data_IF_626191317768
#
_entry.id   IF_626191317768
#
_cell.length_a   1.000
_cell.length_b   1.000
_cell.length_c   1.000
_cell.angle_alpha   90.00
_cell.angle_beta   90.00
_cell.angle_gamma   90.00
#
_symmetry.space_group_name_H-M   'P 1'
#
loop_
_entity.id
_entity.type
_entity.pdbx_description
1 polymer ?
#
# COMPACT_ATOMS: atom_id res chain seq x y z
N UNK A 1 -13.36 -3.34 31.44
CA UNK A 1 -12.26 -5.55 30.92
C UNK A 1 -11.57 -5.20 30.29
N UNK A 2 -10.56 -6.15 30.84
CA UNK A 2 -9.44 -6.03 29.96
C UNK A 2 -9.36 -6.82 28.77
N UNK A 3 -8.83 -6.08 27.54
CA UNK A 3 -8.95 -6.68 26.41
C UNK A 3 -8.51 -7.85 26.05
N UNK A 4 -9.03 -8.44 25.33
CA UNK A 4 -8.51 -10.46 25.19
C UNK A 4 -6.75 -10.42 24.70
N UNK A 5 -6.30 -9.71 23.98
CA UNK A 5 -5.31 -9.38 23.57
C UNK A 5 -4.44 -9.10 24.81
N UNK A 6 -4.81 -7.91 26.12
CA UNK A 6 -3.83 -7.86 27.50
C UNK A 6 -3.91 -8.59 28.46
N UNK A 7 -4.95 -10.26 28.46
CA UNK A 7 -4.81 -11.32 29.27
C UNK A 7 -4.20 -12.23 28.64
N UNK A 8 -3.91 -11.97 27.22
CA UNK A 8 -2.86 -12.92 26.80
C UNK A 8 -1.81 -12.52 26.73
N UNK A 9 -1.00 -11.10 26.74
CA UNK A 9 -0.24 -10.62 27.37
C UNK A 9 0.20 -10.54 28.77
N UNK A 10 -0.53 -10.56 29.28
CA UNK A 10 -0.37 -11.45 31.28
C UNK A 10 -0.39 -12.88 31.46
N UNK A 11 -0.52 -13.09 30.72
CA UNK A 11 -0.27 -15.14 30.55
C UNK A 11 1.30 -15.46 30.14
N UNK A 12 1.24 -14.88 28.73
CA UNK A 12 2.45 -15.29 28.34
C UNK A 12 3.61 -14.48 27.95
N UNK A 13 4.51 -15.51 28.19
CA UNK A 13 6.13 -14.32 28.26
C UNK A 13 6.57 -14.39 26.90
N UNK A 14 6.87 -13.56 25.59
CA UNK A 14 7.65 -13.51 24.62
C UNK A 14 8.42 -14.22 24.33
N UNK A 15 9.23 -14.57 25.75
CA UNK A 15 10.61 -15.07 25.31
C UNK A 15 9.84 -17.14 25.07
N UNK A 16 8.69 -17.34 26.27
CA UNK A 16 8.27 -19.00 25.61
C UNK A 16 7.81 -18.87 24.75
N UNK A 17 6.69 -17.61 24.12
CA UNK A 17 6.46 -17.88 22.76
C UNK A 17 7.49 -18.29 22.08
N UNK A 18 8.18 -17.59 21.73
CA UNK A 18 9.81 -17.65 20.88
C UNK A 18 10.01 -18.67 20.93
N UNK A 19 10.27 -19.26 22.31
CA UNK A 19 11.50 -20.19 22.55
C UNK A 19 10.51 -21.87 21.59
N UNK A 20 9.45 -21.57 21.97
CA UNK A 20 8.46 -22.71 21.08
C UNK A 20 8.55 -23.37 19.51
N UNK A 21 9.47 -21.92 19.59
CA UNK A 21 9.58 -22.35 17.56
C UNK A 21 11.04 -22.28 17.19
N UNK A 22 11.71 -21.31 17.67
CA UNK A 22 13.36 -21.14 17.48
C UNK A 22 13.96 -21.16 18.88
N UNK A 23 14.89 -21.92 18.74
CA UNK A 23 15.98 -21.94 20.11
C UNK A 23 16.74 -20.75 20.46
N UNK A 24 16.55 -20.69 21.51
CA UNK A 24 17.19 -19.06 22.07
C UNK A 24 18.10 -18.94 23.09
N UNK A 25 19.59 -18.57 22.67
CA UNK A 25 20.39 -18.45 23.37
C UNK A 25 20.64 -17.08 24.90
N UNK A 26 20.66 -17.15 25.84
CA UNK A 26 20.77 -16.14 26.89
C UNK A 26 21.34 -15.18 26.42
N UNK A 27 21.38 -13.75 26.32
CA UNK A 27 22.81 -12.73 26.31
C UNK A 27 22.02 -12.08 27.05
N UNK A 28 22.70 -11.42 28.32
CA UNK A 28 22.58 -11.23 29.20
C UNK A 28 21.02 -10.75 30.12
N UNK A 29 20.03 -9.89 30.01
CA UNK A 29 18.95 -9.71 30.09
C UNK A 29 17.99 -10.01 29.05
N UNK A 30 18.58 -10.19 28.27
CA UNK A 30 17.59 -10.84 26.87
C UNK A 30 17.80 -12.15 26.32
N UNK A 31 17.25 -12.54 25.33
CA UNK A 31 17.49 -13.71 24.67
C UNK A 31 18.33 -13.33 23.07
N UNK A 32 18.86 -13.98 22.37
CA UNK A 32 19.31 -14.20 21.18
C UNK A 32 19.24 -15.25 20.09
N UNK A 33 19.08 -15.51 18.85
CA UNK A 33 19.07 -16.11 17.82
C UNK A 33 19.31 -16.08 16.81
N UNK A 34 19.31 -17.43 15.68
CA UNK A 34 19.94 -16.87 14.26
C UNK A 34 17.86 -16.49 13.79
N UNK A 35 17.79 -15.26 13.24
CA UNK A 35 16.66 -14.76 13.12
C UNK A 35 16.11 -16.02 11.97
N UNK A 36 14.50 -16.27 12.26
CA UNK A 36 13.71 -17.08 11.21
C UNK A 36 13.12 -16.49 10.03
N UNK A 37 13.39 -15.37 10.09
CA UNK A 37 12.61 -14.77 8.82
C UNK A 37 13.69 -14.09 7.13
N UNK A 38 15.06 -14.32 7.69
CA UNK A 38 15.91 -13.72 6.60
C UNK A 38 17.43 -14.93 7.05
N UNK A 39 18.05 -15.49 5.90
CA UNK A 39 19.20 -16.11 6.34
C UNK A 39 20.61 -15.24 6.49
N UNK A 40 21.17 -15.94 7.90
CA UNK A 40 21.77 -15.18 8.37
C UNK A 40 22.79 -16.21 9.80
N UNK A 41 24.58 -15.98 9.30
CA UNK A 41 25.52 -16.40 9.92
C UNK A 41 25.13 -16.48 11.18
N UNK A 42 25.16 -15.00 11.81
CA UNK A 42 25.66 -14.71 13.06
C UNK A 42 24.17 -14.17 13.73
N UNK A 43 23.73 -14.79 15.09
CA UNK A 43 22.65 -14.07 15.57
C UNK A 43 22.30 -12.44 15.78
N UNK A 44 21.42 -12.03 15.18
CA UNK A 44 20.61 -10.52 15.05
C UNK A 44 19.45 -10.58 15.67
N UNK A 45 18.76 -11.57 15.92
CA UNK A 45 17.22 -11.97 16.44
C UNK A 45 17.53 -11.71 18.05
N UNK A 46 16.70 -10.46 18.72
CA UNK A 46 16.84 -10.32 20.02
C UNK A 46 15.55 -10.37 20.85
N UNK A 47 15.12 -10.98 21.84
CA UNK A 47 14.20 -10.88 22.40
C UNK A 47 14.05 -10.24 23.89
N UNK A 48 13.20 -9.44 24.25
CA UNK A 48 13.35 -8.52 25.37
C UNK A 48 12.07 -9.13 26.43
N UNK A 49 12.38 -9.83 27.32
CA UNK A 49 11.72 -10.65 28.27
C UNK A 49 10.92 -8.96 29.15
N UNK A 50 11.40 -8.22 29.17
CA UNK A 50 11.23 -7.16 30.08
C UNK A 50 10.43 -6.21 29.11
N UNK A 51 10.68 -5.86 27.68
CA UNK A 51 10.00 -4.80 26.70
C UNK A 51 8.40 -6.19 25.97
N UNK A 52 8.75 -7.11 26.82
CA UNK A 52 7.22 -8.39 25.56
C UNK A 52 7.93 -8.30 24.41
N UNK A 53 8.66 -8.03 23.67
CA UNK A 53 9.39 -7.46 22.53
C UNK A 53 10.20 -7.95 21.77
N UNK A 54 10.45 -8.43 20.42
CA UNK A 54 11.67 -8.95 19.89
C UNK A 54 11.89 -8.26 18.57
N UNK A 55 13.42 -8.07 18.40
CA UNK A 55 13.41 -6.79 16.95
C UNK A 55 14.93 -7.80 16.57
N UNK A 56 14.95 -7.93 15.01
CA UNK A 56 16.03 -8.48 14.66
C UNK A 56 16.59 -7.21 14.02
N UNK A 57 18.07 -7.72 14.37
CA UNK A 57 19.16 -6.13 13.80
C UNK A 57 19.90 -6.33 12.29
N UNK A 58 19.69 -7.41 11.77
CA UNK A 58 19.71 -8.02 10.36
C UNK A 58 18.80 -7.37 9.83
N UNK A 59 17.44 -7.83 9.56
CA UNK A 59 16.26 -7.54 8.91
C UNK A 59 14.96 -6.35 9.59
N UNK A 60 15.82 -6.17 10.33
CA UNK A 60 15.18 -4.86 11.28
C UNK A 60 13.27 -4.98 11.38
N UNK A 61 13.21 -6.45 11.36
CA UNK A 61 11.70 -6.71 11.63
C UNK A 61 11.58 -6.98 13.24
N UNK A 62 10.51 -6.36 14.44
CA UNK A 62 10.27 -6.32 15.47
C UNK A 62 8.80 -6.23 15.37
N UNK A 63 8.59 -6.30 16.75
CA UNK A 63 7.29 -6.30 17.66
C UNK A 63 6.90 -7.19 18.42
N UNK A 64 6.00 -7.40 19.10
CA UNK A 64 5.20 -8.02 20.09
C UNK A 64 5.60 -9.69 20.08
N UNK A 65 4.59 -10.15 20.74
CA UNK A 65 4.32 -12.15 20.12
C UNK A 65 3.30 -12.27 19.76
N UNK A 66 2.32 -11.39 19.42
CA UNK A 66 1.37 -11.34 17.92
C UNK A 66 2.02 -11.02 16.99
N UNK A 67 2.88 -10.05 16.58
CA UNK A 67 3.65 -10.07 15.51
C UNK A 67 4.36 -10.95 15.20
N UNK A 68 4.85 -11.59 16.24
CA UNK A 68 5.91 -12.80 16.18
C UNK A 68 5.26 -14.03 15.41
N UNK A 69 3.62 -14.10 15.82
CA UNK A 69 3.26 -15.40 15.67
C UNK A 69 2.65 -15.26 14.43
N UNK A 70 2.19 -13.98 13.82
CA UNK A 70 1.65 -13.76 12.67
C UNK A 70 2.87 -13.94 11.33
N UNK A 71 4.07 -13.63 11.79
CA UNK A 71 5.34 -13.93 11.19
C UNK A 71 5.61 -15.18 10.81
N UNK A 72 5.67 -15.75 12.06
CA UNK A 72 5.88 -17.45 11.60
C UNK A 72 5.24 -18.08 10.96
N UNK A 73 4.10 -18.13 11.59
CA UNK A 73 2.97 -18.94 11.12
C UNK A 73 2.43 -18.61 9.69
N UNK A 74 2.53 -17.37 9.22
CA UNK A 74 2.26 -16.58 8.01
C UNK A 74 0.59 -16.33 8.17
N UNK A 75 0.11 -16.35 9.08
CA UNK A 75 -1.40 -16.34 9.77
C UNK A 75 -1.67 -14.52 10.11
N UNK A 76 -2.99 -14.26 9.60
CA UNK A 76 -3.32 -12.66 10.42
C UNK A 76 -3.53 -12.30 11.44
N UNK A 77 -3.92 -11.36 12.05
CA UNK A 77 -4.02 -11.37 13.76
C UNK A 77 -5.19 -12.12 14.17
N UNK A 78 -6.06 -12.41 13.42
CA UNK A 78 -7.15 -13.22 14.40
C UNK A 78 -6.59 -14.90 14.21
N UNK A 79 -5.28 -15.28 13.54
CA UNK A 79 -5.10 -16.61 13.58
C UNK A 79 -3.93 -16.28 14.53
N UNK A 80 -3.14 -15.31 14.60
CA UNK A 80 -2.16 -15.03 15.85
C UNK A 80 -2.68 -15.20 17.05
N UNK A 81 -3.93 -14.46 17.24
CA UNK A 81 -4.86 -14.30 18.38
C UNK A 81 -5.38 -15.60 18.77
N UNK A 82 -5.59 -16.58 18.04
CA UNK A 82 -6.44 -18.43 18.28
C UNK A 82 -5.41 -18.78 18.98
N UNK A 83 -3.91 -18.69 18.18
CA UNK A 83 -2.82 -19.70 18.61
C UNK A 83 -2.93 -19.28 20.11
N UNK A 84 -2.35 -17.99 20.02
CA UNK A 84 -1.63 -17.38 21.60
C UNK A 84 -2.83 -17.61 22.50
N UNK A 85 -4.02 -17.63 22.22
CA UNK A 85 -5.33 -17.68 23.26
C UNK A 85 -5.33 -19.00 23.52
N UNK A 86 -4.76 -20.23 22.85
CA UNK A 86 -5.13 -21.66 22.74
C UNK A 86 -4.36 -21.53 24.24
N UNK A 87 -2.95 -21.62 24.03
CA UNK A 87 -1.82 -21.52 24.58
C UNK A 87 -1.97 -20.92 25.85
N UNK A 88 -2.36 -19.73 26.16
CA UNK A 88 -3.12 -18.62 27.41
C UNK A 88 -3.66 -19.66 28.39
N UNK A 89 -4.87 -20.35 27.41
CA UNK A 89 -6.04 -20.88 27.99
C UNK A 89 -6.94 -19.22 28.66
N UNK A 90 -7.23 -18.82 27.04
CA UNK A 90 -7.54 -17.53 27.89
C UNK A 90 -8.76 -17.78 26.19
N UNK A 91 -10.51 -17.90 26.99
CA UNK A 91 -11.39 -18.09 25.81
C UNK A 91 -11.35 -16.89 25.70
N UNK A 92 -11.03 -16.64 23.79
CA UNK A 92 -11.36 -15.62 22.97
C UNK A 92 -13.20 -15.62 23.35
N UNK A 93 -13.15 -14.21 24.00
CA UNK A 93 -14.79 -13.83 24.18
C UNK A 93 -15.31 -13.56 22.63
N UNK A 94 -16.13 -14.64 22.41
CA UNK A 94 -16.99 -15.02 21.39
C UNK A 94 -16.85 -14.18 19.95
N UNK A 95 -15.63 -13.74 19.38
CA UNK A 95 -15.86 -13.45 18.28
C UNK A 95 -16.81 -13.52 17.58
N UNK A 96 -18.30 -12.50 17.67
CA UNK A 96 -19.09 -12.61 16.96
C UNK A 96 -19.30 -13.74 15.79
N UNK A 97 -19.34 -14.93 15.82
CA UNK A 97 -19.68 -16.17 14.73
C UNK A 97 -20.00 -15.36 13.70
N UNK A 98 -21.24 -14.68 13.97
CA UNK A 98 -21.91 -14.26 12.64
C UNK A 98 -21.27 -13.20 12.08
N UNK A 99 -20.39 -12.48 12.91
CA UNK A 99 -19.55 -11.36 12.34
C UNK A 99 -18.24 -11.58 11.12
N UNK A 100 -17.66 -13.07 11.65
CA UNK A 100 -16.66 -13.55 10.92
C UNK A 100 -17.33 -14.44 9.96
N UNK A 101 -18.59 -14.70 10.20
CA UNK A 101 -19.43 -16.18 9.20
C UNK A 101 -19.19 -14.73 8.14
N UNK A 102 -20.12 -13.76 8.62
CA UNK A 102 -20.28 -12.24 7.34
C UNK A 102 -19.08 -12.07 6.81
N UNK A 103 -18.16 -11.92 6.92
CA UNK A 103 -16.37 -11.43 6.32
C UNK A 103 -16.61 -12.53 5.44
N UNK A 104 -16.29 -13.73 6.07
CA UNK A 104 -15.94 -14.94 5.44
C UNK A 104 -16.77 -15.02 4.16
N UNK A 105 -18.19 -14.69 4.08
CA UNK A 105 -19.25 -15.04 3.43
C UNK A 105 -18.97 -13.22 2.07
N UNK A 106 -18.61 -12.51 2.80
CA UNK A 106 -18.24 -11.31 2.03
C UNK A 106 -16.74 -10.88 0.85
N UNK A 107 -16.00 -11.89 1.75
CA UNK A 107 -15.09 -12.58 0.70
C UNK A 107 -15.03 -13.28 -0.10
N UNK A 108 -15.85 -14.49 -0.22
CA UNK A 108 -16.15 -15.05 -1.38
C UNK A 108 -16.78 -14.42 -2.33
N UNK A 109 -17.76 -13.52 -2.08
CA UNK A 109 -18.43 -12.74 -2.86
C UNK A 109 -17.42 -11.62 -3.76
N UNK A 110 -16.78 -11.15 -3.11
CA UNK A 110 -15.76 -10.23 -4.00
C UNK A 110 -14.90 -11.31 -4.76
N UNK A 111 -14.25 -13.15 -4.33
CA UNK A 111 -13.92 -13.56 -5.56
C UNK A 111 -15.03 -14.13 -6.52
N UNK A 112 -15.84 -14.12 -6.53
CA UNK A 112 -17.30 -14.08 -7.36
C UNK A 112 -16.66 -12.98 -8.44
N UNK A 113 -17.29 -11.75 -7.66
CA UNK A 113 -17.06 -11.15 -8.59
C UNK A 113 -15.71 -10.48 -9.32
N UNK A 114 -14.70 -10.74 -8.80
CA UNK A 114 -13.28 -11.14 -9.44
C UNK A 114 -13.75 -11.93 -10.87
N UNK A 115 -13.80 -13.36 -10.82
CA UNK A 115 -13.98 -14.33 -11.71
C UNK A 115 -14.68 -13.68 -12.87
N UNK A 116 -16.35 -13.13 -12.30
CA UNK A 116 -17.23 -12.58 -13.24
C UNK A 116 -16.40 -12.02 -14.19
N UNK A 117 -16.03 -10.71 -13.66
CA UNK A 117 -15.35 -9.63 -14.38
C UNK A 117 -13.87 -10.52 -15.35
N UNK A 118 -13.19 -10.90 -14.83
CA UNK A 118 -12.34 -11.53 -15.95
C UNK A 118 -12.82 -12.64 -16.60
N UNK A 119 -14.00 -13.15 -16.47
CA UNK A 119 -14.35 -13.64 -18.01
C UNK A 119 -15.43 -12.82 -18.52
N UNK A 120 -15.49 -11.65 -18.51
CA UNK A 120 -16.43 -10.65 -19.12
C UNK A 120 -15.10 -9.90 -20.06
N UNK A 121 -13.94 -9.74 -19.63
CA UNK A 121 -12.83 -9.25 -20.03
C UNK A 121 -11.97 -9.66 -21.12
N UNK A 122 -12.65 -11.02 -21.08
CA UNK A 122 -11.81 -12.04 -22.36
C UNK A 122 -13.07 -12.37 -22.89
N UNK A 123 -14.05 -11.86 -22.98
CA UNK A 123 -15.49 -12.05 -23.81
C UNK A 123 -15.25 -10.55 -24.70
N UNK A 124 -14.77 -9.10 -24.45
CA UNK A 124 -14.78 -8.11 -24.92
C UNK A 124 -13.68 -7.80 -25.53
N UNK A 125 -13.23 -7.99 -27.07
CA UNK A 125 -12.24 -7.99 -27.63
C UNK A 125 -12.08 -6.04 -27.65
N UNK A 126 -12.86 -5.47 -27.64
CA UNK A 126 -12.62 -3.77 -27.99
C UNK A 126 -11.69 -3.41 -26.42
N UNK A 127 -12.10 -3.95 -25.21
CA UNK A 127 -11.28 -3.98 -24.09
C UNK A 127 -9.74 -4.33 -24.23
N UNK A 128 -9.48 -5.67 -24.31
CA UNK A 128 -8.66 -6.35 -24.47
C UNK A 128 -7.90 -5.50 -25.80
N UNK A 129 -8.30 -5.17 -26.77
CA UNK A 129 -7.40 -4.33 -27.73
C UNK A 129 -7.62 -2.91 -26.47
N UNK A 130 -7.99 -2.13 -26.24
CA UNK A 130 -7.42 -1.08 -25.93
C UNK A 130 -6.41 -1.53 -24.45
N UNK A 131 -6.86 -2.37 -23.43
CA UNK A 131 -5.59 -2.45 -22.52
C UNK A 131 -4.26 -2.75 -23.55
N UNK A 132 -4.02 -3.59 -24.60
CA UNK A 132 -2.77 -3.63 -25.60
C UNK A 132 -2.32 -2.38 -26.25
N UNK A 133 -3.35 -1.69 -26.70
CA UNK A 133 -2.87 -0.41 -27.15
C UNK A 133 -2.20 0.68 -26.06
N UNK A 134 -2.87 0.19 -24.68
CA UNK A 134 -2.20 1.15 -23.39
C UNK A 134 -0.49 0.18 -22.96
N UNK A 135 -0.56 -0.72 -23.79
CA UNK A 135 1.12 -1.28 -23.27
C UNK A 135 0.86 -2.50 -22.33
N UNK A 136 -0.89 -3.09 -21.88
CA UNK A 136 -0.69 -3.95 -20.84
C UNK A 136 -0.39 -5.29 -21.68
N UNK A 137 0.44 -6.60 -21.01
CA UNK A 137 0.72 -7.51 -21.46
C UNK A 137 -0.51 -8.13 -20.64
N UNK A 138 -0.72 -9.54 -21.69
CA UNK A 138 -2.09 -10.14 -21.10
C UNK A 138 -1.83 -10.89 -20.29
N UNK A 139 0.03 -11.51 -19.24
CA UNK A 139 0.31 -11.87 -18.03
C UNK A 139 0.17 -11.16 -17.18
N UNK A 140 0.58 -9.74 -17.26
CA UNK A 140 0.31 -8.50 -16.68
C UNK A 140 -0.79 -8.52 -15.96
N UNK A 141 -2.19 -8.32 -16.90
CA UNK A 141 -3.37 -8.51 -16.53
C UNK A 141 -3.62 -9.49 -15.91
N UNK A 142 -2.99 -10.54 -16.10
CA UNK A 142 -3.77 -11.80 -15.84
C UNK A 142 -3.22 -11.76 -13.90
N UNK A 143 -1.79 -11.24 -14.02
CA UNK A 143 -1.35 -11.35 -12.43
C UNK A 143 -2.12 -9.92 -11.40
N UNK A 144 -2.55 -9.33 -12.28
CA UNK A 144 -3.53 -8.49 -11.19
C UNK A 144 -4.76 -8.37 -11.06
N UNK A 145 -5.25 -9.82 -12.02
CA UNK A 145 -7.09 -10.07 -12.17
C UNK A 145 -7.71 -8.92 -12.39
N UNK A 146 -7.19 -7.93 -13.34
CA UNK A 146 -7.71 -7.08 -14.59
C UNK A 146 -8.61 -7.59 -15.08
N UNK A 147 -10.23 -6.96 -15.20
CA UNK A 147 -11.26 -8.01 -15.68
C UNK A 147 -12.12 -6.83 -15.57
N UNK A 148 -13.28 -6.74 -16.52
CA UNK A 148 -14.35 -5.67 -17.22
C UNK A 148 -15.73 -5.86 -16.71
N UNK A 149 -16.20 -4.65 -16.29
CA UNK A 149 -17.59 -4.55 -15.73
C UNK A 149 -18.41 -3.86 -16.92
N UNK A 150 -19.31 -5.13 -17.81
CA UNK A 150 -20.35 -4.65 -18.59
C UNK A 150 -21.03 -3.36 -18.33
N UNK A 151 -21.68 -3.15 -19.50
CA UNK A 151 -22.63 -1.76 -19.71
C UNK A 151 -23.96 -1.99 -18.86
N UNK A 152 -24.32 -3.24 -18.74
CA UNK A 152 -25.62 -3.28 -17.70
C UNK A 152 -25.72 -3.15 -17.14
N UNK A 153 -26.82 -2.72 -16.45
CA UNK A 153 -27.35 -2.43 -15.00
C UNK A 153 -26.96 -3.75 -13.91
N UNK A 154 -27.32 -4.94 -14.39
CA UNK A 154 -27.39 -5.73 -13.35
C UNK A 154 -26.65 -7.30 -13.96
N UNK A 155 -25.33 -7.12 -14.96
CA UNK A 155 -24.82 -8.24 -15.14
C UNK A 155 -24.35 -8.79 -13.96
N UNK A 156 -23.38 -8.21 -12.62
CA UNK A 156 -22.82 -8.80 -12.06
C UNK A 156 -23.96 -9.17 -11.20
N UNK A 157 -24.51 -8.38 -10.55
CA UNK A 157 -26.03 -8.70 -9.88
C UNK A 157 -26.81 -9.95 -10.05
N UNK A 158 -26.99 -10.05 -11.12
CA UNK A 158 -27.96 -11.07 -11.47
C UNK A 158 -26.80 -12.48 -11.47
N UNK A 159 -25.79 -12.59 -11.69
CA UNK A 159 -24.81 -13.40 -11.61
C UNK A 159 -24.61 -14.17 -10.25
N UNK A 160 -24.56 -12.61 -9.57
CA UNK A 160 -24.08 -13.27 -7.92
C UNK A 160 -25.51 -13.88 -7.20
N UNK A 161 -26.93 -13.67 -7.63
CA UNK A 161 -28.39 -13.85 -7.46
C UNK A 161 -27.98 -15.34 -7.21
N UNK A 162 -27.62 -15.46 -9.10
CA UNK A 162 -27.46 -17.16 -9.42
C UNK A 162 -26.61 -18.26 -8.37
N UNK A 163 -25.79 -17.27 -7.72
CA UNK A 163 -24.84 -18.17 -6.67
C UNK A 163 -25.35 -17.99 -5.62
N UNK A 164 -26.70 -17.66 -5.13
CA UNK A 164 -27.16 -17.30 -3.71
C UNK A 164 -26.56 -16.33 -3.05
N UNK A 165 -26.38 -14.77 -3.31
CA UNK A 165 -26.07 -13.57 -2.47
C UNK A 165 -27.35 -13.37 -2.42
N UNK A 166 -27.49 -12.68 -1.23
CA UNK A 166 -28.86 -11.71 -0.90
C UNK A 166 -28.12 -10.25 -1.16
N UNK A 167 -29.33 -9.30 -1.57
CA UNK A 167 -29.14 -8.11 -1.80
C UNK A 167 -28.07 -7.75 -1.07
N UNK A 168 -28.33 -7.54 0.43
CA UNK A 168 -27.69 -7.49 1.41
C UNK A 168 -26.37 -7.61 1.28
N UNK A 169 -26.35 -8.46 1.43
CA UNK A 169 -24.98 -9.16 1.06
C UNK A 169 -23.71 -8.49 0.07
N UNK A 170 -24.49 -8.11 -1.12
CA UNK A 170 -24.13 -7.59 -2.56
C UNK A 170 -24.01 -6.13 -1.94
N UNK A 171 -25.00 -5.61 -1.44
CA UNK A 171 -24.57 -4.15 -0.55
C UNK A 171 -23.43 -4.17 0.06
N UNK A 172 -23.66 -4.44 1.23
CA UNK A 172 -22.16 -4.63 2.10
C UNK A 172 -21.18 -4.78 1.32
N UNK A 173 -20.99 -5.78 0.54
CA UNK A 173 -19.76 -5.32 -0.12
C UNK A 173 -19.45 -4.51 -1.40
N UNK A 174 -20.31 -3.43 -1.04
CA UNK A 174 -20.05 -3.08 -2.27
C UNK A 174 -20.13 -2.99 -3.67
N UNK A 175 -21.13 -3.93 -4.07
CA UNK A 175 -21.09 -4.51 -5.43
C UNK A 175 -22.60 -3.92 -6.06
N UNK A 176 -23.48 -3.56 -5.53
CA UNK A 176 -24.30 -3.12 -5.47
C UNK A 176 -25.31 -2.03 -5.37
N UNK A 177 -25.60 -1.06 -5.78
CA UNK A 177 -26.46 -0.16 -5.31
C UNK A 177 -27.71 0.09 -5.24
N UNK A 178 -28.31 0.79 -3.99
CA UNK A 178 -29.88 0.44 -3.99
C UNK A 178 -30.46 1.47 -4.52
N UNK A 179 -31.59 1.45 -5.71
CA UNK A 179 -32.34 2.80 -6.29
C UNK A 179 -32.92 3.78 -5.50
N UNK A 180 -32.55 4.63 -5.61
CA UNK A 180 -33.49 5.64 -5.23
C UNK A 180 -35.20 5.80 -5.40
N UNK A 181 -34.83 5.25 -6.60
CA UNK A 181 -36.55 4.67 -7.60
C UNK A 181 -36.99 3.48 -6.73
N UNK A 182 -38.45 4.11 -6.24
CA UNK A 182 -38.62 2.82 -5.47
C UNK A 182 -38.72 1.50 -5.78
N UNK A 183 -38.98 1.29 -7.07
CA UNK A 183 -39.40 0.20 -8.16
C UNK A 183 -38.30 -0.33 -8.67
N UNK A 184 -37.33 0.26 -8.52
CA UNK A 184 -35.95 -0.12 -9.60
C UNK A 184 -34.48 -0.98 -9.02
N UNK A 185 -35.24 -1.47 -7.04
CA UNK A 185 -34.74 -2.10 -6.67
C UNK A 185 -32.85 -2.04 -6.60
N UNK A 186 -32.10 -3.24 -6.75
CA UNK A 186 -30.81 -3.15 -6.99
C UNK A 186 -29.75 -2.98 -8.39
N UNK A 187 -28.83 -2.14 -8.22
CA UNK A 187 -28.25 -2.18 -10.01
C UNK A 187 -26.33 -2.64 -9.21
N UNK A 188 -25.72 -2.79 -10.21
CA UNK A 188 -24.38 -2.93 -10.45
C UNK A 188 -23.33 -1.71 -9.99
N UNK A 189 -22.86 -1.44 -9.23
CA UNK A 189 -21.93 -0.22 -9.12
C UNK A 189 -20.77 -0.25 -10.19
N UNK A 190 -20.76 -0.48 -10.80
CA UNK A 190 -19.45 -0.57 -11.61
C UNK A 190 -20.29 -1.23 -12.89
N UNK A 191 -20.05 -0.13 -13.87
CA UNK A 191 -20.68 -0.36 -15.35
C UNK A 191 -19.93 0.00 -16.39
N UNK A 192 -19.43 -0.74 -17.43
CA UNK A 192 -18.68 0.03 -18.66
C UNK A 192 -17.36 0.41 -18.06
N UNK A 193 -16.57 -0.31 -16.60
CA UNK A 193 -15.35 -0.53 -16.59
C UNK A 193 -14.39 -1.25 -16.84
N UNK A 194 -13.12 -0.98 -16.54
CA UNK A 194 -11.97 -1.86 -16.50
C UNK A 194 -11.93 -2.24 -15.08
N UNK A 195 -11.97 -2.98 -14.72
CA UNK A 195 -11.92 -3.44 -12.99
C UNK A 195 -10.50 -4.12 -12.38
N UNK A 196 -10.14 -3.12 -11.70
CA UNK A 196 -8.75 -3.87 -10.94
C UNK A 196 -9.04 -4.05 -9.52
N UNK A 197 -8.72 -5.43 -9.20
CA UNK A 197 -9.33 -5.80 -7.95
C UNK A 197 -8.13 -5.24 -6.96
N UNK A 198 -8.66 -4.75 -5.33
CA UNK A 198 -7.91 -4.17 -4.41
C UNK A 198 -7.46 -5.42 -3.75
N UNK A 199 -6.75 -5.90 -3.40
CA UNK A 199 -5.93 -6.92 -1.99
C UNK A 199 -5.49 -6.16 -0.86
N UNK A 200 -6.34 -7.28 0.11
CA UNK A 200 -5.28 -6.90 1.31
C UNK A 200 -4.29 -7.34 1.47
N UNK A 201 -3.22 -6.82 2.63
CA UNK A 201 -1.31 -7.14 2.14
C UNK A 201 -1.26 -8.89 2.16
N UNK A 202 -2.45 -9.75 2.44
CA UNK A 202 -2.00 -11.51 2.47
C UNK A 202 -2.62 -11.52 0.99
N UNK A 203 -3.26 -10.77 0.06
CA UNK A 203 -3.22 -11.00 -1.48
C UNK A 203 -4.77 -11.93 -1.54
N UNK A 204 -5.64 -11.61 -0.58
CA UNK A 204 -7.30 -11.70 -0.70
C UNK A 204 -7.59 -10.19 -1.14
N UNK A 205 -8.47 -10.31 -2.31
CA UNK A 205 -9.18 -9.27 -3.19
C UNK A 205 -10.46 -8.97 -1.65
N UNK A 206 -10.75 -7.50 -1.68
CA UNK A 206 -11.97 -7.02 -0.87
C UNK A 206 -12.22 -6.01 -1.36
N UNK A 207 -12.13 -5.63 -2.50
CA UNK A 207 -12.56 -4.79 -3.04
C UNK A 207 -12.06 -4.24 -4.17
N UNK A 208 -12.47 -3.19 -5.03
CA UNK A 208 -12.20 -3.07 -6.68
C UNK A 208 -12.40 -1.45 -6.76
N UNK A 209 -10.89 -0.87 -7.63
CA UNK A 209 -11.15 0.34 -8.56
C UNK A 209 -11.62 0.07 -10.23
N UNK A 210 -12.87 0.99 -10.43
CA UNK A 210 -12.96 0.76 -12.01
C UNK A 210 -12.70 2.00 -12.69
N UNK A 211 -11.76 1.76 -13.81
CA UNK A 211 -11.24 2.95 -14.60
C UNK A 211 -12.80 2.91 -15.90
N UNK A 212 -13.49 4.26 -16.14
CA UNK A 212 -14.16 3.96 -17.61
C UNK A 212 -13.85 3.72 -18.77
N UNK A 213 -14.63 2.56 -19.60
CA UNK A 213 -14.17 2.39 -20.72
C UNK A 213 -15.33 2.92 -21.88
N UNK A 214 -14.45 3.90 -22.59
CA UNK A 214 -15.37 4.69 -23.61
C UNK A 214 -15.57 5.92 -23.10
N UNK A 215 -17.19 6.73 -23.56
CA UNK A 215 -16.80 7.83 -23.25
C UNK A 215 -17.33 8.26 -22.02
N UNK A 216 -16.58 9.76 -21.15
CA UNK A 216 -17.17 10.09 -19.64
C UNK A 216 -18.84 10.55 -20.00
N UNK A 217 -19.80 10.27 -19.75
CA UNK A 217 -21.19 10.56 -19.26
C UNK A 217 -21.33 11.35 -17.96
N UNK A 218 -22.16 12.56 -17.91
CA UNK A 218 -22.71 13.07 -16.42
C UNK A 218 -23.30 11.79 -15.44
N UNK A 219 -23.50 10.72 -16.12
CA UNK A 219 -23.76 9.41 -15.00
C UNK A 219 -22.72 8.62 -14.65
N UNK A 220 -21.61 8.94 -15.29
CA UNK A 220 -20.37 7.84 -15.30
C UNK A 220 -19.49 7.63 -13.94
N UNK A 221 -19.96 9.06 -13.05
CA UNK A 221 -19.26 9.34 -11.48
C UNK A 221 -17.37 9.45 -11.52
N UNK A 222 -17.22 9.60 -13.53
CA UNK A 222 -15.82 9.99 -12.97
C UNK A 222 -14.85 8.85 -13.57
N UNK A 223 -13.68 9.29 -13.99
CA UNK A 223 -12.33 8.55 -14.91
C UNK A 223 -12.26 7.21 -13.65
N UNK A 224 -12.25 6.93 -12.58
CA UNK A 224 -11.95 6.34 -11.74
C UNK A 224 -12.97 6.16 -10.88
N UNK A 225 -13.60 5.15 -9.63
CA UNK A 225 -14.26 4.68 -9.24
C UNK A 225 -13.87 3.66 -7.99
N UNK A 226 -13.66 3.94 -6.87
CA UNK A 226 -13.45 2.98 -5.76
C UNK A 226 -14.68 2.52 -4.97
N UNK A 227 -14.59 0.71 -4.93
CA UNK A 227 -15.53 0.32 -3.76
C UNK A 227 -15.80 1.28 -2.19
N UNK A 228 -16.80 1.53 -2.23
CA UNK A 228 -17.23 2.20 -0.93
C UNK A 228 -16.38 1.61 0.26
N UNK A 229 -16.35 2.51 1.34
CA UNK A 229 -15.53 1.79 2.39
C UNK A 229 -16.91 0.77 3.35
N UNK A 230 -16.55 -0.13 3.77
CA UNK A 230 -16.91 -1.44 3.94
C UNK A 230 -16.00 -2.20 5.02
N UNK A 231 -16.17 -3.29 5.23
CA UNK A 231 -15.81 -4.08 6.44
C UNK A 231 -14.60 -5.06 6.20
N UNK A 232 -14.85 -5.04 4.50
CA UNK A 232 -13.42 -5.28 3.84
C UNK A 232 -12.57 -4.46 3.77
N UNK A 233 -12.96 -3.75 3.16
CA UNK A 233 -12.21 -2.33 2.41
C UNK A 233 -12.25 -0.94 2.89
N UNK A 234 -11.12 0.01 3.25
CA UNK A 234 -11.11 0.73 4.02
C UNK A 234 -9.41 1.55 3.21
N UNK A 235 -10.10 2.70 2.37
CA UNK A 235 -9.36 2.96 1.36
C UNK A 235 -8.12 4.16 2.05
N UNK A 236 -8.31 4.76 3.22
CA UNK A 236 -6.97 5.21 4.21
C UNK A 236 -5.79 3.93 4.57
N UNK A 237 -6.28 3.16 4.44
CA UNK A 237 -5.39 2.07 4.99
C UNK A 237 -4.78 0.77 3.91
N UNK A 238 -5.33 1.05 2.44
CA UNK A 238 -4.91 0.12 1.67
C UNK A 238 -4.09 0.63 0.44
N UNK A 239 -2.85 0.15 0.26
CA UNK A 239 -2.13 0.21 -1.02
C UNK A 239 -2.58 -0.52 -1.88
N UNK A 240 -3.02 -0.54 -3.25
CA UNK A 240 -3.04 -1.05 -4.11
C UNK A 240 -1.73 -1.67 -4.85
N UNK A 241 -1.97 -2.80 -4.66
CA UNK A 241 -0.34 -3.34 -5.46
C UNK A 241 0.44 -4.07 -4.22
N UNK A 242 0.19 -3.63 -2.99
CA UNK A 242 0.77 -3.62 -2.00
C UNK A 242 1.30 -5.66 -1.47
N UNK A 243 0.73 -6.36 -1.73
CA UNK A 243 0.49 -7.72 -1.87
C UNK A 243 1.48 -8.19 -2.60
N UNK A 244 1.74 -7.93 -3.91
CA UNK A 244 2.64 -8.21 -4.65
C UNK A 244 3.73 -7.20 -4.55
N UNK A 245 3.90 -6.13 -4.13
CA UNK A 245 5.00 -5.60 -3.95
C UNK A 245 5.93 -5.43 -2.97
N UNK A 246 5.54 -6.35 -1.63
CA UNK A 246 5.62 -6.08 -0.22
C UNK A 246 7.44 -6.83 -0.03
N UNK A 247 7.38 -7.61 -1.09
CA UNK A 247 8.94 -9.02 -0.95
C UNK A 247 9.93 -8.17 -1.60
N UNK A 248 9.36 -7.33 -3.04
CA UNK A 248 10.80 -6.94 -3.37
C UNK A 248 11.04 -5.40 -2.47
N UNK A 249 9.74 -4.55 -2.24
CA UNK A 249 10.77 -3.53 -1.09
C UNK A 249 11.19 -4.03 -0.07
N UNK A 250 11.32 -5.12 0.36
CA UNK A 250 12.32 -5.79 1.86
C UNK A 250 13.48 -6.05 0.90
N UNK A 251 13.31 -6.59 -0.60
CA UNK A 251 14.66 -7.36 -0.70
C UNK A 251 15.39 -5.94 -1.29
N UNK A 252 15.36 -5.06 -2.21
CA UNK A 252 15.71 -3.76 -2.34
C UNK A 252 16.06 -2.63 -1.83
N UNK A 253 15.27 -2.75 -0.24
CA UNK A 253 14.79 -1.78 0.93
C UNK A 253 14.65 -0.02 0.00
N UNK A 254 13.49 -0.18 -0.50
CA UNK A 254 12.78 0.86 -0.62
C UNK A 254 11.33 0.91 -1.27
N UNK A 255 10.79 1.19 -1.36
CA UNK A 255 9.20 1.41 -1.97
C UNK A 255 9.27 2.81 -3.25
N UNK A 256 8.21 2.44 -4.52
CA UNK A 256 7.71 3.06 -5.14
C UNK A 256 6.70 3.57 -5.27
N UNK A 257 6.23 4.89 -4.52
CA UNK A 257 4.44 5.12 -4.75
C UNK A 257 4.14 6.73 -5.84
N UNK A 258 3.43 5.62 -6.53
CA UNK A 258 2.33 6.38 -7.74
C UNK A 258 1.09 6.62 -7.43
N UNK A 259 0.33 7.34 -8.43
CA UNK A 259 -0.89 7.62 -7.79
C UNK A 259 -1.96 7.08 -8.04
N UNK A 260 -1.88 6.08 -9.53
CA UNK A 260 -2.88 5.45 -10.18
C UNK A 260 -2.52 4.00 -10.01
N UNK A 261 -3.71 3.38 -10.41
CA UNK A 261 -3.80 1.92 -9.95
C UNK A 261 -3.26 1.21 -11.65
N UNK A 262 -3.35 1.89 -13.10
CA UNK A 262 -2.51 1.99 -14.39
C UNK A 262 -1.07 2.31 -13.91
N UNK A 263 -0.56 2.84 -13.41
CA UNK A 263 1.00 3.13 -12.90
C UNK A 263 1.50 2.15 -12.03
N UNK A 264 1.15 1.45 -11.14
CA UNK A 264 1.37 0.69 -10.33
C UNK A 264 1.81 -0.62 -11.40
N UNK A 265 0.81 -1.01 -12.08
CA UNK A 265 0.13 -1.78 -12.93
C UNK A 265 1.57 -1.92 -13.73
N UNK A 266 1.84 -0.82 -14.51
CA UNK A 266 2.73 -0.81 -15.92
C UNK A 266 4.13 -0.81 -15.04
N UNK A 267 4.12 0.00 -14.12
CA UNK A 267 5.61 -0.10 -13.12
C UNK A 267 5.86 -1.81 -13.06
N UNK A 268 5.04 -2.92 -12.58
CA UNK A 268 5.56 -4.04 -12.38
C UNK A 268 5.59 -4.51 -14.02
N UNK A 269 4.82 -4.00 -14.54
CA UNK A 269 5.34 -4.91 -16.03
C UNK A 269 6.52 -4.33 -15.98
N UNK A 270 7.16 -3.47 -15.97
CA UNK A 270 8.41 -2.84 -16.48
C UNK A 270 9.76 -3.64 -15.46
N UNK A 271 9.41 -4.27 -14.51
CA UNK A 271 10.50 -4.89 -12.99
C UNK A 271 10.37 -4.23 -12.05
N UNK A 272 10.02 -3.01 -12.29
CA UNK A 272 10.41 -2.25 -10.84
C UNK A 272 8.48 -2.90 -9.85
N UNK A 273 8.83 -3.88 -9.56
CA UNK A 273 8.23 -4.65 -8.73
C UNK A 273 7.95 -4.21 -7.07
N UNK A 274 8.53 -3.26 -6.96
CA UNK A 274 8.49 -2.59 -5.57
C UNK A 274 7.58 -1.25 -5.57
N UNK A 275 6.48 -1.36 -6.30
CA UNK A 275 5.60 -0.24 -6.48
C UNK A 275 4.51 -0.37 -5.96
N UNK A 276 3.53 0.61 -5.31
CA UNK A 276 2.44 0.91 -5.03
C UNK A 276 1.74 1.84 -5.42
N UNK A 277 0.40 1.86 -5.62
CA UNK A 277 -0.24 2.96 -5.32
C UNK A 277 -1.42 3.32 -4.60
N UNK A 278 -1.50 4.56 -4.31
CA UNK A 278 -2.46 5.17 -3.51
C UNK A 278 -3.57 5.24 -4.08
N UNK A 279 -4.15 4.89 -5.30
CA UNK A 279 -5.52 4.47 -5.38
C UNK A 279 -6.68 5.79 -5.55
N UNK A 280 -6.35 6.98 -6.01
CA UNK A 280 -7.12 8.01 -5.93
C UNK A 280 -7.79 8.23 -4.99
N UNK A 281 -6.97 8.50 -3.70
CA UNK A 281 -6.68 8.94 -2.91
C UNK A 281 -5.53 9.78 -2.13
N UNK A 282 -5.15 10.70 -1.29
CA UNK A 282 -4.24 11.48 -1.28
C UNK A 282 -3.52 10.09 0.18
N UNK A 283 -1.87 10.50 -0.45
CA UNK A 283 -1.29 9.42 0.82
C UNK A 283 -1.67 9.88 2.22
N UNK A 284 -1.35 8.89 2.70
CA UNK A 284 -2.54 8.90 4.64
C UNK A 284 -1.11 8.31 5.59
N UNK A 285 -1.26 8.36 6.65
CA UNK A 285 -0.18 8.08 8.46
C UNK A 285 -0.05 7.07 8.00
N UNK A 286 -1.29 5.84 7.53
CA UNK A 286 -1.63 4.45 7.35
C UNK A 286 -0.97 3.95 6.77
N UNK A 287 -0.80 4.65 5.40
CA UNK A 287 -0.33 3.96 4.18
C UNK A 287 1.12 4.16 4.09
N UNK A 288 2.17 5.08 5.06
CA UNK A 288 3.43 5.54 5.24
C UNK A 288 3.79 4.53 6.51
N UNK A 289 2.99 4.20 7.40
CA UNK A 289 3.43 2.87 8.61
C UNK A 289 3.41 1.88 8.00
N UNK A 290 2.21 1.55 6.93
CA UNK A 290 2.27 0.38 6.05
C UNK A 290 3.57 -0.29 5.72
N UNK A 291 4.16 0.96 4.75
CA UNK A 291 5.73 0.81 4.00
C UNK A 291 6.59 0.81 5.13
N UNK A 292 6.43 1.86 6.11
CA UNK A 292 7.47 1.95 6.90
C UNK A 292 8.18 0.54 7.67
N UNK A 293 6.86 -0.30 7.66
CA UNK A 293 6.93 -1.89 7.94
C UNK A 293 7.80 -2.82 7.41
N UNK A 294 8.71 -2.24 6.33
CA UNK A 294 9.05 -2.99 5.27
C UNK A 294 10.65 -2.22 4.88
N UNK A 295 10.47 -0.69 5.04
CA UNK A 295 11.66 -0.03 4.52
C UNK A 295 11.61 1.46 5.32
N UNK A 296 12.89 2.02 5.35
CA UNK A 296 12.60 3.43 5.46
C UNK A 296 12.60 4.43 4.08
N UNK A 297 13.13 3.65 3.02
CA UNK A 297 13.00 4.70 1.86
C UNK A 297 11.86 4.61 1.17
N UNK A 298 11.47 5.81 0.59
CA UNK A 298 10.65 5.81 -0.25
C UNK A 298 10.88 6.64 -1.48
N UNK A 299 10.24 6.38 -3.07
CA UNK A 299 10.43 7.11 -4.11
C UNK A 299 9.17 7.66 -4.57
N UNK A 300 9.19 8.85 -4.43
CA UNK A 300 7.46 9.03 -4.70
C UNK A 300 7.73 9.91 -6.32
N UNK A 301 7.09 9.00 -7.15
CA UNK A 301 6.63 9.65 -8.42
C UNK A 301 4.65 9.58 -9.12
N UNK A 302 4.96 11.19 -9.43
CA UNK A 302 4.11 11.45 -9.14
C UNK A 302 3.61 12.19 -10.76
N UNK A 303 2.39 12.39 -11.15
CA UNK A 303 1.77 13.37 -12.50
C UNK A 303 2.87 14.66 -12.53
N UNK A 304 3.12 15.07 -13.88
CA UNK A 304 3.67 16.05 -13.62
C UNK A 304 3.19 17.70 -14.10
N UNK A 305 1.38 17.56 -13.44
CA UNK A 305 0.38 18.22 -13.35
C UNK A 305 0.54 19.52 -11.59
N UNK A 306 0.41 20.60 -11.69
CA UNK A 306 0.25 21.39 -10.93
C UNK A 306 -0.64 21.12 -9.46
N UNK A 307 -1.64 19.68 -9.84
CA UNK A 307 -2.46 19.10 -8.67
C UNK A 307 -1.56 17.95 -7.96
N UNK A 308 -0.84 17.34 -8.91
CA UNK A 308 0.11 16.17 -8.57
C UNK A 308 1.42 16.43 -7.95
N UNK A 309 1.50 17.76 -8.04
CA UNK A 309 2.82 18.39 -6.93
C UNK A 309 2.76 19.43 -6.01
N UNK A 310 1.08 19.17 -5.40
CA UNK A 310 0.52 20.18 -4.71
C UNK A 310 0.07 18.90 -3.11
N UNK A 311 -0.20 17.65 -4.18
CA UNK A 311 -0.33 16.29 -3.48
C UNK A 311 0.51 15.65 -2.88
N UNK A 312 1.78 15.81 -4.01
CA UNK A 312 3.22 15.38 -3.24
C UNK A 312 3.44 16.03 -1.99
N UNK A 313 3.42 17.59 -1.85
CA UNK A 313 3.99 18.19 -0.87
C UNK A 313 3.58 17.77 0.41
N UNK A 314 2.06 17.67 0.26
CA UNK A 314 1.72 16.83 1.34
C UNK A 314 1.90 15.55 1.93
N UNK A 315 1.82 14.60 1.11
CA UNK A 315 2.61 13.09 1.48
C UNK A 315 4.02 12.96 1.33
N UNK A 316 5.05 13.98 0.95
CA UNK A 316 6.47 14.43 1.11
C UNK A 316 6.23 14.66 3.05
N UNK A 317 5.34 15.76 3.11
CA UNK A 317 5.75 16.80 4.44
C UNK A 317 5.75 15.38 5.37
N UNK A 318 4.55 14.98 5.26
CA UNK A 318 4.02 13.09 6.22
C UNK A 318 5.00 11.92 6.19
N UNK A 319 5.59 11.90 5.06
CA UNK A 319 6.63 10.74 4.97
C UNK A 319 7.95 11.14 5.64
N UNK A 320 8.44 12.34 5.33
CA UNK A 320 9.46 12.81 6.49
C UNK A 320 9.14 12.84 7.96
N UNK A 321 8.00 13.41 8.30
CA UNK A 321 7.79 13.64 9.81
C UNK A 321 7.70 12.62 10.48
N UNK A 322 7.33 11.34 9.10
CA UNK A 322 7.46 9.86 10.29
C UNK A 322 8.57 9.08 10.13
N UNK A 323 9.56 10.37 9.81
CA UNK A 323 10.67 9.71 9.39
C UNK A 323 11.51 8.68 8.60
N UNK A 324 10.97 8.96 7.41
CA UNK A 324 11.33 7.76 6.03
C UNK A 324 12.35 9.06 5.17
N UNK A 325 13.59 8.36 4.50
CA UNK A 325 13.77 9.12 3.47
C UNK A 325 13.27 9.14 2.32
N UNK A 326 12.62 10.05 1.65
CA UNK A 326 11.91 10.52 0.23
C UNK A 326 13.17 10.75 -0.93
N UNK A 327 12.61 9.82 -2.10
CA UNK A 327 13.23 10.62 -3.40
C UNK A 327 11.95 11.21 -3.77
N UNK A 328 12.36 11.65 -5.50
CA UNK A 328 11.49 12.26 -6.37
C UNK A 328 11.97 11.30 -7.62
N UNK A 329 10.99 10.25 -8.28
CA UNK A 329 11.51 10.04 -9.53
C UNK A 329 10.87 10.55 -10.58
N UNK A 330 11.30 11.69 -11.72
CA UNK A 330 10.35 12.61 -12.41
C UNK A 330 9.99 11.70 -13.61
N UNK A 331 9.12 11.18 -14.53
CA UNK A 331 8.75 10.74 -15.33
C UNK A 331 9.48 11.28 -16.76
N UNK A 332 10.54 10.52 -17.28
CA UNK A 332 11.32 11.12 -18.69
C UNK A 332 10.48 11.42 -19.88
N UNK A 333 9.34 10.62 -20.24
CA UNK A 333 8.16 10.47 -20.93
C UNK A 333 7.03 10.31 -20.58
N UNK A 334 6.41 11.32 -20.92
CA UNK A 334 4.49 10.90 -20.76
C UNK A 334 4.32 11.83 -19.90
N UNK A 335 3.12 11.94 -19.14
CA UNK A 335 2.60 12.63 -18.11
C UNK A 335 2.65 11.86 -16.89
N UNK A 336 2.56 10.73 -16.94
CA UNK A 336 2.56 9.59 -15.77
C UNK A 336 3.46 8.07 -16.01
N UNK A 337 3.80 7.24 -14.77
CA UNK A 337 4.92 6.15 -15.22
C UNK A 337 4.24 5.19 -15.92
N UNK A 338 3.02 5.13 -16.62
CA UNK A 338 2.39 4.43 -17.07
C UNK A 338 2.52 4.45 -18.58
N UNK A 339 2.77 5.97 -19.15
CA UNK A 339 3.15 6.50 -20.32
C UNK A 339 4.66 6.28 -20.36
N UNK A 340 5.31 6.65 -19.46
CA UNK A 340 6.79 6.64 -19.55
C UNK A 340 6.70 4.60 -19.77
N UNK A 341 6.34 3.92 -19.37
CA UNK A 341 6.47 2.94 -19.69
C UNK A 341 6.06 2.47 -20.82
N UNK A 342 4.78 2.48 -21.77
CA UNK A 342 4.63 2.56 -22.75
C UNK A 342 5.38 2.89 -23.56
N UNK A 343 6.36 4.31 -23.59
CA UNK A 343 7.32 4.68 -24.65
C UNK A 343 8.22 3.37 -24.65
N UNK A 344 8.97 3.63 -23.21
CA UNK A 344 10.31 2.82 -22.82
C UNK A 344 10.55 2.30 -21.75
N UNK A 345 10.05 0.77 -21.33
CA UNK A 345 9.92 0.26 -20.04
C UNK A 345 11.54 0.60 -19.20
N UNK A 346 12.76 1.02 -19.70
CA UNK A 346 13.90 0.91 -19.31
C UNK A 346 14.01 1.91 -18.97
N UNK A 347 13.74 3.27 -19.62
CA UNK A 347 13.54 5.02 -19.42
C UNK A 347 12.68 5.09 -17.46
N UNK A 348 12.05 4.31 -17.51
CA UNK A 348 11.32 4.09 -16.22
C UNK A 348 11.90 3.40 -15.38
N UNK A 349 12.93 2.50 -14.97
CA UNK A 349 13.41 2.22 -14.49
C UNK A 349 14.99 2.86 -14.32
N UNK A 350 15.02 3.69 -15.21
CA UNK A 350 16.30 4.21 -15.32
C UNK A 350 16.30 5.31 -14.54
N UNK A 351 14.88 6.34 -14.30
CA UNK A 351 13.78 6.95 -13.74
C UNK A 351 13.96 7.05 -12.20
N UNK A 352 13.74 5.95 -12.24
CA UNK A 352 13.06 5.10 -10.46
C UNK A 352 14.22 5.34 -9.84
N UNK A 353 15.73 4.25 -10.11
CA UNK A 353 17.03 4.36 -9.75
C UNK A 353 18.14 5.44 -9.44
N UNK A 354 17.48 6.51 -10.54
CA UNK A 354 18.57 7.71 -10.40
C UNK A 354 17.42 8.85 -9.73
N UNK A 355 16.68 8.28 -8.78
CA UNK A 355 15.14 9.21 -7.96
C UNK A 355 16.50 10.31 -7.28
N UNK A 356 16.23 11.62 -7.06
CA UNK A 356 16.76 12.44 -6.36
C UNK A 356 16.05 12.79 -5.05
N UNK A 357 17.17 13.00 -4.18
CA UNK A 357 16.48 13.46 -2.94
C UNK A 357 15.69 14.73 -2.94
N UNK A 358 14.48 14.45 -2.44
CA UNK A 358 13.71 15.93 -2.02
C UNK A 358 13.91 17.36 -2.05
N UNK A 359 14.78 17.15 -1.48
CA UNK A 359 16.04 18.90 -1.27
C UNK A 359 16.09 19.15 -2.48
N UNK A 360 16.92 17.91 -3.46
CA UNK A 360 18.06 17.90 -4.16
C UNK A 360 17.05 18.36 -5.43
N UNK A 361 15.79 17.60 -5.82
CA UNK A 361 14.96 17.73 -6.63
C UNK A 361 14.33 19.40 -6.87
N UNK A 362 13.96 19.77 -5.40
CA UNK A 362 13.07 20.97 -5.27
C UNK A 362 14.67 21.93 -5.25
N UNK A 363 15.72 21.99 -4.83
CA UNK A 363 16.74 23.02 -5.45
C UNK A 363 17.25 23.43 -6.78
N UNK A 364 16.77 21.87 -7.72
CA UNK A 364 16.95 22.44 -8.98
C UNK A 364 15.34 22.46 -9.76
N UNK A 365 14.25 23.04 -9.18
CA UNK A 365 12.92 23.67 -9.39
C UNK A 365 13.30 24.75 -9.30
N UNK A 366 13.79 25.22 -7.78
CA UNK A 366 13.53 26.66 -7.65
C UNK A 366 14.91 27.75 -7.42
N UNK A 367 14.54 28.75 -8.24
CA UNK A 367 15.29 29.67 -8.47
C UNK A 367 15.55 30.66 -7.69
N UNK A 368 14.02 31.32 -6.82
CA UNK A 368 13.83 32.31 -6.43
C UNK A 368 14.08 31.97 -4.90
N UNK A 369 14.58 32.96 -3.98
CA UNK A 369 15.36 33.24 -2.68
C UNK A 369 13.95 32.63 -1.86
N UNK A 370 12.47 33.15 -1.95
CA UNK A 370 11.29 32.85 -1.45
C UNK A 370 10.97 31.64 -1.13
N UNK A 371 11.07 30.92 -2.45
CA UNK A 371 10.62 29.55 -2.71
C UNK A 371 11.24 28.79 -2.33
N UNK A 372 13.15 28.84 -2.28
CA UNK A 372 13.79 28.03 -1.37
C UNK A 372 13.26 28.29 0.21
N UNK A 373 13.25 29.52 0.88
CA UNK A 373 12.60 29.68 2.33
C UNK A 373 11.21 28.83 2.66
N UNK A 374 10.35 29.02 1.81
CA UNK A 374 9.06 28.35 2.04
C UNK A 374 9.35 26.57 1.58
N UNK A 375 9.66 26.41 0.81
CA UNK A 375 9.38 25.14 0.27
C UNK A 375 10.88 24.13 0.31
N UNK A 376 11.78 24.58 1.01
CA UNK A 376 13.41 23.66 0.89
C UNK A 376 13.17 23.65 2.72
N UNK A 377 13.32 25.01 3.23
CA UNK A 377 13.97 25.46 4.55
C UNK A 377 13.16 24.16 5.33
N UNK A 378 12.37 24.18 5.34
CA UNK A 378 11.40 23.41 6.52
C UNK A 378 11.60 21.65 6.25
N UNK A 379 12.19 21.44 5.34
CA UNK A 379 12.51 19.78 4.66
C UNK A 379 14.02 19.90 5.46
N UNK A 380 15.33 20.81 5.21
CA UNK A 380 16.48 20.41 6.10
C UNK A 380 15.94 20.83 7.56
N UNK A 381 14.78 21.76 8.18
CA UNK A 381 14.65 21.72 9.19
C UNK A 381 14.61 20.35 10.80
N UNK A 382 13.69 19.45 9.61
CA UNK A 382 13.20 18.33 9.81
C UNK A 382 14.85 16.87 9.83
N UNK A 383 15.64 17.63 9.07
CA UNK A 383 16.55 16.37 9.41
C UNK A 383 17.48 16.11 10.48
N UNK A 384 17.44 14.84 10.30
CA UNK A 384 17.60 14.44 12.30
C UNK A 384 19.36 14.90 12.00
N UNK A 385 20.00 15.18 11.29
CA UNK A 385 21.52 14.91 11.23
C UNK A 385 22.42 16.45 11.28
N UNK A 386 23.05 17.10 11.72
CA UNK A 386 23.28 18.44 11.69
C UNK A 386 24.51 18.36 10.52
N UNK A 387 25.23 17.24 10.17
CA UNK A 387 26.05 17.51 9.00
C UNK A 387 25.24 17.30 8.14
N UNK A 388 24.29 16.75 7.56
CA UNK A 388 23.32 17.03 6.44
C UNK A 388 22.69 17.84 6.34
N UNK A 389 22.46 18.79 7.28
CA UNK A 389 21.91 20.33 7.32
C UNK A 389 23.06 21.26 7.09
N UNK A 390 24.04 21.08 7.28
CA UNK A 390 25.31 21.84 7.13
C UNK A 390 25.64 22.04 5.51
N UNK A 391 25.67 20.25 5.20
CA UNK A 391 25.63 20.35 3.84
C UNK A 391 24.95 20.81 2.74
N UNK A 392 23.47 20.56 2.99
CA UNK A 392 22.29 21.52 2.32
C UNK A 392 22.44 23.08 2.36
N UNK A 393 22.68 24.03 4.18
CA UNK A 393 22.68 24.88 3.86
C UNK A 393 23.58 25.35 3.20
N UNK A 394 25.03 24.74 2.75
CA UNK A 394 26.13 25.19 2.10
C UNK A 394 25.59 25.18 0.75
N UNK A 395 24.87 24.01 -0.19
CA UNK A 395 24.35 23.87 -1.13
C UNK A 395 23.45 25.27 -1.83
N UNK A 396 23.13 25.73 -0.41
CA UNK A 396 21.57 27.11 -0.71
C UNK A 396 22.61 27.94 -0.82
N UNK A 397 23.24 28.26 0.15
CA UNK A 397 24.66 29.45 0.24
C UNK A 397 25.04 29.89 -1.05
N UNK A 398 25.51 28.94 -2.00
CA UNK A 398 26.69 28.71 -3.15
C UNK A 398 25.73 29.36 -4.18
N UNK A 399 24.04 28.73 -4.40
CA UNK A 399 22.90 28.59 -5.45
C UNK A 399 22.08 30.30 -5.29
N UNK A 400 22.26 30.80 -4.11
CA UNK A 400 21.56 31.78 -3.89
C UNK A 400 22.56 32.90 -4.01
N UNK A 401 24.25 32.82 -3.59
CA UNK A 401 25.28 33.34 -3.23
C UNK A 401 25.50 34.54 -2.33
N UNK A 402 25.04 33.63 -1.41
CA UNK A 402 25.04 34.59 0.05
C UNK A 402 25.96 33.43 1.20
N UNK A 403 25.80 34.50 2.32
CA UNK A 403 26.61 33.46 3.30
C UNK A 403 25.79 32.66 4.01
N UNK A 404 26.69 31.35 4.48
CA UNK A 404 25.89 30.59 5.20
C UNK A 404 25.10 31.16 6.77
N UNK A 405 25.77 31.68 7.18
CA UNK A 405 24.97 32.31 8.28
C UNK A 405 23.88 32.69 7.96
N UNK A 406 23.53 33.61 7.01
CA UNK A 406 22.37 33.99 6.90
C UNK A 406 21.12 32.90 6.23
N UNK A 407 21.52 31.77 5.94
CA UNK A 407 20.94 30.62 5.79
C UNK A 407 20.64 29.70 7.46
N UNK A 408 21.38 29.62 8.34
CA UNK A 408 21.16 29.01 9.19
C UNK A 408 20.22 30.06 10.11
N UNK A 409 20.36 31.02 9.75
CA UNK A 409 19.46 32.37 10.85
C UNK A 409 17.87 31.87 10.36
N UNK A 410 17.53 31.54 8.83
CA UNK A 410 16.44 31.38 9.09
C UNK A 410 15.55 29.79 8.48
N UNK A 411 16.80 28.96 8.99
CA UNK A 411 16.46 27.83 9.51
C UNK A 411 15.74 27.36 10.70
#
# INVERSE_FOLDING_TARGET
MSSTVEQIKSRLNIADVVQSYIKLQKAGANFKANCPFHNEKTPSFFVSPARQSWHCFGCSRGGDMLSFVMEIEGVDFLGALKILAGRAGVEIEKIDKNRQNERLKLLRLIDEAVKFYETELRKNEEVVSYLKKRGMKGETAKNFNIGYAPAGWRNLYDYLKNKNYSDSEMEKAGMVVKSVKAQAGYYDRFRSRIMFPISSASGQPIGFSGRIFGEESADSGGKYINSPQTILYDKSKILYGFDKAKNEIRKKDFCVIVEGQMDAVMSHQAGVINTVAVSGTALTVDHIRMVKRLTEKIVMAFDKDEAGARASSKGIDMALSEGLEVKIAVSPYGKDPADAVLDNPESWLKAVNEAKNVIEFYLELFDDKKDIERKILPYIAVLPSEMDKADWVKKIAEKLKIKEDAVWDEL
#
